data_IF_902964873995
#
_entry.id   IF_902964873995
#
_cell.length_a   1.000
_cell.length_b   1.000
_cell.length_c   1.000
_cell.angle_alpha   90.00
_cell.angle_beta   90.00
_cell.angle_gamma   90.00
#
_symmetry.space_group_name_H-M   'P 1'
#
loop_
_entity.id
_entity.type
_entity.pdbx_description
1 polymer ?
#
# COMPACT_ATOMS: atom_id res chain seq x y z
N UNK A 1 15.90 -5.40 -13.85
CA UNK A 1 15.40 -4.61 -12.82
C UNK A 1 15.40 -3.37 -13.55
N UNK A 2 14.23 -2.52 -12.97
CA UNK A 2 14.27 -1.33 -13.45
C UNK A 2 13.64 -0.58 -12.27
N UNK A 3 13.88 0.95 -12.76
CA UNK A 3 13.74 2.21 -12.14
C UNK A 3 12.24 2.45 -12.32
N UNK A 4 11.04 2.44 -11.46
CA UNK A 4 9.43 3.11 -11.92
C UNK A 4 9.63 4.47 -10.70
N UNK A 5 9.28 5.46 -12.15
CA UNK A 5 8.65 6.51 -11.31
C UNK A 5 7.89 6.95 -10.60
N UNK A 6 7.35 7.50 -9.63
CA UNK A 6 6.07 7.61 -8.97
C UNK A 6 6.18 8.81 -8.76
N UNK A 7 4.08 9.07 -9.00
CA UNK A 7 3.77 10.25 -8.90
C UNK A 7 1.98 10.24 -8.38
N UNK A 8 1.87 11.26 -7.68
CA UNK A 8 0.22 11.41 -7.37
C UNK A 8 -0.37 11.75 -8.32
N UNK A 9 -1.58 11.76 -8.52
CA UNK A 9 -2.75 12.26 -9.55
C UNK A 9 -2.40 13.07 -9.81
N UNK A 10 -2.09 15.00 -9.09
CA UNK A 10 -1.58 15.92 -9.44
C UNK A 10 -0.23 16.36 -9.70
N UNK A 11 0.54 15.36 -10.09
CA UNK A 11 1.96 15.45 -9.65
C UNK A 11 2.74 16.05 -8.65
N UNK A 12 2.15 16.89 -7.36
CA UNK A 12 3.07 17.23 -6.68
C UNK A 12 3.65 16.53 -5.85
N UNK A 13 3.54 15.45 -6.10
CA UNK A 13 4.09 14.24 -4.70
C UNK A 13 5.02 13.43 -5.78
N UNK A 14 6.45 13.76 -5.76
CA UNK A 14 7.28 12.81 -7.14
C UNK A 14 8.42 12.01 -6.25
N UNK A 15 8.43 10.80 -6.90
CA UNK A 15 9.80 10.05 -6.49
C UNK A 15 10.42 8.76 -7.45
N UNK A 16 10.61 7.32 -7.15
CA UNK A 16 11.20 6.65 -7.91
C UNK A 16 10.89 5.29 -6.91
N UNK A 17 10.35 4.23 -7.26
CA UNK A 17 10.32 2.83 -7.02
C UNK A 17 11.48 2.16 -7.89
N UNK A 18 12.69 1.55 -6.54
CA UNK A 18 13.66 1.04 -7.12
C UNK A 18 13.71 -0.81 -7.62
N UNK A 19 14.79 -0.94 -8.11
CA UNK A 19 15.18 -2.63 -8.31
C UNK A 19 13.51 -3.34 -8.42
N UNK A 20 12.78 -2.41 -9.42
CA UNK A 20 11.81 -3.43 -9.97
C UNK A 20 11.62 -4.97 -10.82
N UNK A 21 11.40 -5.72 -9.95
CA UNK A 21 11.51 -6.99 -10.92
C UNK A 21 10.64 -7.96 -10.28
N UNK A 22 9.73 -8.97 -10.45
CA UNK A 22 8.94 -10.12 -10.59
C UNK A 22 9.78 -10.57 -8.92
N UNK A 23 10.36 -10.46 -9.17
CA UNK A 23 11.90 -11.07 -7.55
C UNK A 23 11.93 -10.43 -6.28
N UNK A 24 11.80 -9.02 -6.85
CA UNK A 24 12.14 -8.03 -6.15
C UNK A 24 10.64 -7.33 -4.97
N UNK A 25 9.30 -7.31 -5.97
CA UNK A 25 8.67 -6.66 -5.68
C UNK A 25 7.22 -7.83 -5.68
N UNK A 26 5.98 -7.72 -5.43
CA UNK A 26 4.61 -8.69 -5.45
C UNK A 26 3.76 -7.44 -6.05
N UNK A 27 3.04 -8.02 -6.95
CA UNK A 27 2.04 -7.16 -7.25
C UNK A 27 0.53 -7.93 -7.16
N UNK A 28 -0.60 -7.35 -6.17
CA UNK A 28 -1.31 -7.86 -5.88
C UNK A 28 -2.77 -7.02 -6.03
N UNK A 29 -3.78 -7.76 -5.87
CA UNK A 29 -5.26 -6.48 -5.25
C UNK A 29 -5.53 -7.40 -3.85
N UNK A 30 -5.46 -6.31 -3.05
CA UNK A 30 -6.13 -6.42 -1.82
C UNK A 30 -8.00 -6.01 -1.23
N UNK A 31 -8.31 -7.39 -1.25
CA UNK A 31 -10.08 -7.15 -0.94
C UNK A 31 -10.42 -6.77 0.54
N UNK A 32 -9.48 -6.33 1.86
CA UNK A 32 -9.79 -6.37 2.88
C UNK A 32 -10.56 -5.24 2.91
N UNK A 33 -11.11 -5.20 4.44
CA UNK A 33 -12.35 -3.84 4.04
C UNK A 33 -11.35 -2.93 4.79
N UNK A 34 -10.22 -2.55 5.26
CA UNK A 34 -9.30 -1.48 5.95
C UNK A 34 -8.77 -1.04 4.71
N UNK A 35 -8.40 -1.94 3.51
CA UNK A 35 -7.56 -1.23 2.20
C UNK A 35 -9.05 -0.40 1.25
N UNK A 36 -10.34 -0.81 1.76
CA UNK A 36 -11.45 -0.42 0.92
C UNK A 36 -11.75 0.89 1.76
N UNK A 37 -11.84 0.93 3.04
CA UNK A 37 -12.25 1.96 3.40
C UNK A 37 -11.26 3.11 3.67
N UNK A 38 -10.09 2.79 3.52
CA UNK A 38 -9.38 4.05 3.08
C UNK A 38 -9.38 4.92 2.16
N UNK A 39 -9.70 3.96 0.69
CA UNK A 39 -10.40 4.78 -0.63
C UNK A 39 -11.13 5.37 -0.14
N UNK A 40 -12.13 4.85 0.31
CA UNK A 40 -13.81 5.58 0.91
C UNK A 40 -13.47 6.69 1.29
N UNK A 41 -12.64 6.68 2.71
CA UNK A 41 -12.41 7.82 3.25
C UNK A 41 -11.31 9.25 2.55
N UNK A 42 -10.10 8.62 2.06
CA UNK A 42 -9.63 9.64 0.81
C UNK A 42 -10.67 10.14 0.07
N UNK A 43 -11.85 9.66 -0.30
CA UNK A 43 -13.11 9.97 -1.32
C UNK A 43 -12.40 9.28 -2.85
N UNK A 44 -11.41 8.45 -2.99
CA UNK A 44 -10.90 7.52 -4.16
C UNK A 44 -11.28 6.15 -4.24
N UNK A 45 -12.82 6.06 -3.79
CA UNK A 45 -13.29 4.81 -4.31
C UNK A 45 -14.27 4.42 -5.30
N UNK A 46 -14.33 5.43 -6.46
CA UNK A 46 -14.82 5.60 -7.24
C UNK A 46 -14.12 5.25 -8.33
N UNK A 47 -12.98 6.16 -8.41
CA UNK A 47 -11.49 5.54 -9.65
C UNK A 47 -10.47 4.50 -9.13
N UNK A 48 -10.63 4.07 -7.51
CA UNK A 48 -9.26 3.39 -7.43
C UNK A 48 -9.78 2.01 -6.76
N UNK A 49 -11.13 1.67 -6.79
CA UNK A 49 -11.90 0.59 -6.45
C UNK A 49 -12.09 -0.79 -7.54
N UNK A 50 -11.27 -1.62 -7.49
CA UNK A 50 -11.92 -2.88 -8.70
C UNK A 50 -13.56 -2.65 -8.26
N UNK A 51 -14.25 -3.77 -9.56
CA UNK A 51 -15.48 -4.15 -9.54
C UNK A 51 -15.37 -4.87 -8.01
N UNK A 52 -14.60 -5.71 -7.05
CA UNK A 52 -14.88 -6.30 -6.41
C UNK A 52 -14.68 -5.52 -5.00
N UNK A 53 -14.47 -4.49 -5.00
CA UNK A 53 -13.78 -3.89 -4.20
C UNK A 53 -12.51 -4.03 -3.19
N UNK A 54 -11.71 -4.00 -4.26
CA UNK A 54 -10.06 -4.77 -3.95
C UNK A 54 -9.58 -3.14 -4.48
N UNK A 55 -7.89 -3.21 -3.60
CA UNK A 55 -7.33 -2.03 -4.09
C UNK A 55 -5.69 -2.53 -4.69
N UNK A 56 -5.36 -2.25 -6.14
CA UNK A 56 -4.29 -2.74 -6.47
C UNK A 56 -3.16 -2.14 -5.90
N UNK A 57 -2.37 -3.18 -5.20
CA UNK A 57 -1.12 -2.86 -4.15
C UNK A 57 0.54 -3.33 -5.09
N UNK A 58 2.18 -2.47 -4.90
CA UNK A 58 2.61 -3.57 -5.04
C UNK A 58 3.08 -3.55 -3.87
N UNK A 59 3.90 -4.69 -2.98
CA UNK A 59 4.57 -4.97 -1.64
C UNK A 59 6.07 -4.70 -2.22
N UNK A 60 6.98 -3.69 -1.52
CA UNK A 60 8.17 -3.82 -1.86
C UNK A 60 8.77 -3.42 0.04
N UNK A 61 9.80 -2.89 -0.50
CA UNK A 61 11.29 -3.01 0.89
C UNK A 61 10.95 -1.50 1.31
N UNK A 62 11.21 -0.75 2.33
CA UNK A 62 10.54 0.09 2.15
C UNK A 62 12.43 1.30 1.90
N UNK A 63 13.87 0.62 1.53
CA UNK A 63 14.59 0.67 0.88
C UNK A 63 14.82 1.22 -0.25
N UNK A 64 13.30 0.84 -1.35
CA UNK A 64 13.60 0.73 -2.36
C UNK A 64 12.57 1.81 -2.97
N UNK A 65 11.78 2.72 -1.98
CA UNK A 65 10.71 3.49 -1.96
C UNK A 65 11.77 4.91 -1.76
N UNK A 66 11.58 6.00 -2.42
CA UNK A 66 11.93 7.24 -2.55
C UNK A 66 11.13 8.42 -3.42
N UNK A 67 10.87 9.44 -2.24
CA UNK A 67 10.21 10.51 -2.67
C UNK A 67 11.17 11.86 -2.85
N UNK A 68 11.00 12.55 -3.64
CA UNK A 68 12.14 12.92 -4.18
C UNK A 68 11.48 14.57 -4.12
N UNK A 69 10.24 15.02 -4.65
CA UNK A 69 9.33 16.38 -4.28
C UNK A 69 8.48 16.07 -3.69
N UNK A 70 8.11 17.20 -2.96
CA UNK A 70 6.74 17.45 -2.67
C UNK A 70 6.12 16.49 -0.63
N UNK A 71 7.50 16.36 -0.17
CA UNK A 71 7.35 15.37 1.21
C UNK A 71 6.58 16.26 2.11
N UNK A 72 5.78 18.06 1.86
CA UNK A 72 5.22 18.61 2.56
C UNK A 72 3.76 17.95 2.15
N UNK A 73 3.70 17.86 1.44
CA UNK A 73 2.10 17.23 0.83
C UNK A 73 2.18 15.34 1.22
N UNK A 74 2.95 14.90 2.07
CA UNK A 74 2.79 13.38 2.67
C UNK A 74 1.71 13.63 3.55
N UNK A 75 0.76 13.11 4.07
CA UNK A 75 -0.10 13.34 4.78
C UNK A 75 0.13 11.54 5.54
N UNK A 76 -0.15 11.23 7.11
CA UNK A 76 -0.52 10.03 7.17
C UNK A 76 -1.90 9.64 8.22
N UNK A 77 -2.63 8.87 7.75
CA UNK A 77 -3.45 8.61 8.18
C UNK A 77 -3.51 7.05 8.86
N UNK A 78 -4.49 6.54 9.92
CA UNK A 78 -4.81 5.67 10.89
C UNK A 78 -6.09 4.99 10.68
N UNK A 79 -6.92 4.57 10.37
CA UNK A 79 -7.67 3.90 10.46
C UNK A 79 -8.59 3.69 12.22
N UNK A 80 -7.16 3.40 13.22
CA UNK A 80 -7.52 3.20 14.68
C UNK A 80 -5.93 3.32 15.30
N UNK A 81 -6.02 3.66 16.42
CA UNK A 81 -4.93 4.44 17.02
C UNK A 81 -3.84 2.86 17.07
N UNK A 82 -4.48 1.39 16.85
CA UNK A 82 -2.69 0.64 16.38
C UNK A 82 -3.30 0.60 15.39
N UNK A 83 -3.55 1.00 14.04
CA UNK A 83 -3.94 0.53 12.87
C UNK A 83 -2.75 0.70 11.93
N UNK A 84 -2.29 -0.02 10.55
CA UNK A 84 -1.25 0.24 9.64
C UNK A 84 -1.34 2.25 9.64
N UNK A 85 0.04 1.98 9.30
CA UNK A 85 0.46 3.87 8.98
C UNK A 85 0.06 3.86 7.47
N UNK A 86 -0.58 4.22 7.12
CA UNK A 86 -1.60 4.79 5.58
C UNK A 86 -1.13 6.17 5.01
N UNK A 87 -0.05 6.03 4.19
CA UNK A 87 0.63 7.36 3.81
C UNK A 87 -0.35 7.75 2.29
N UNK A 88 -0.80 9.30 2.13
CA UNK A 88 -1.53 9.89 1.48
C UNK A 88 -0.67 11.35 0.57
N UNK A 89 -1.37 11.49 -0.47
CA UNK A 89 -0.96 12.98 -1.13
C UNK A 89 -2.01 13.99 -0.76
N UNK A 90 -1.86 15.08 0.12
CA UNK A 90 -2.74 15.72 0.90
C UNK A 90 -3.25 16.47 -0.26
N UNK A 91 -2.40 16.77 -1.09
CA UNK A 91 -2.76 17.93 -2.06
C UNK A 91 -4.34 17.20 -3.63
N UNK A 92 -4.19 16.02 -3.26
CA UNK A 92 -5.37 15.50 -3.99
C UNK A 92 -5.75 14.16 -3.81
N UNK A 93 -5.30 13.80 -2.86
CA UNK A 93 -6.05 12.66 -1.54
C UNK A 93 -5.55 10.98 -2.33
N UNK A 94 -4.47 11.21 -3.39
CA UNK A 94 -4.11 9.93 -3.82
C UNK A 94 -3.17 8.98 -2.69
N UNK A 95 -3.73 8.02 -2.36
CA UNK A 95 -2.99 7.06 -1.90
C UNK A 95 -1.30 6.71 -2.01
N UNK A 96 -0.45 6.72 -1.12
CA UNK A 96 0.97 6.08 -1.67
C UNK A 96 1.25 5.14 -1.14
N UNK A 97 1.55 4.72 0.17
CA UNK A 97 1.88 3.83 0.81
C UNK A 97 1.29 3.46 2.47
N UNK A 98 1.41 2.27 2.44
CA UNK A 98 1.27 1.62 3.75
C UNK A 98 2.35 0.53 4.55
N UNK A 99 2.06 0.94 5.77
CA UNK A 99 3.34 0.13 6.49
C UNK A 99 2.89 0.01 7.92
N UNK A 100 3.78 -1.24 8.52
CA UNK A 100 3.68 -1.28 10.08
C UNK A 100 4.27 -0.10 10.57
N UNK A 101 3.39 -0.08 11.87
CA UNK A 101 4.18 0.90 12.17
C UNK A 101 5.50 0.48 13.74
N UNK A 102 6.02 -0.36 13.40
CA UNK A 102 7.33 -0.68 14.11
C UNK A 102 8.12 -0.63 12.47
N UNK A 103 8.97 0.44 12.60
CA UNK A 103 9.83 0.99 11.38
C UNK A 103 10.94 -0.05 11.48
N UNK A 104 11.37 -0.82 12.12
CA UNK A 104 12.59 -2.04 12.02
C UNK A 104 11.61 -3.22 10.38
N UNK A 105 10.37 -3.18 10.46
CA UNK A 105 9.69 -3.86 9.12
C UNK A 105 10.04 -3.61 8.42
N UNK A 106 10.68 -4.54 7.35
CA UNK A 106 11.38 -4.54 5.40
C UNK A 106 9.88 -4.50 4.90
N UNK A 107 8.72 -4.14 4.91
CA UNK A 107 7.56 -3.85 4.46
C UNK A 107 7.16 -2.23 4.39
N UNK A 108 6.89 -2.36 3.06
CA UNK A 108 5.58 -1.43 1.97
C UNK A 108 4.84 -2.10 1.00
N UNK A 109 3.54 -1.69 1.35
CA UNK A 109 2.61 -1.82 0.55
C UNK A 109 2.04 -0.04 0.15
N UNK A 110 2.96 0.07 -1.70
CA UNK A 110 2.84 1.24 -2.39
C UNK A 110 1.31 0.89 -3.16
N UNK A 111 0.77 1.88 -3.57
CA UNK A 111 -0.29 1.93 -4.55
C UNK A 111 -0.10 2.00 -5.54
N UNK A 112 -0.75 0.96 -6.45
CA UNK A 112 -0.52 0.40 -8.14
C UNK A 112 -0.97 2.17 -8.90
N UNK A 113 -1.80 3.13 -8.40
CA UNK A 113 -2.50 4.12 -8.73
C UNK A 113 -0.92 5.23 -9.38
N UNK A 114 -0.17 5.23 -8.41
CA UNK A 114 1.24 6.28 -8.87
C UNK A 114 2.09 5.45 -9.27
N UNK A 115 2.37 4.61 -10.00
CA UNK A 115 3.10 3.79 -10.71
C UNK A 115 2.61 4.17 -12.21
N UNK A 116 4.00 4.10 -13.44
CA UNK A 116 2.84 4.08 -14.62
C UNK A 116 1.85 3.29 -15.13
N UNK A 117 1.38 3.70 -15.96
CA UNK A 117 0.34 2.31 -16.66
C UNK A 117 1.07 1.12 -17.40
N UNK A 118 2.05 1.42 -17.49
CA UNK A 118 3.18 0.17 -17.72
C UNK A 118 3.71 -0.69 -17.32
N UNK A 119 3.95 -0.32 -15.81
CA UNK A 119 3.82 -0.85 -14.89
C UNK A 119 4.13 -2.39 -14.76
N UNK A 120 2.91 -2.93 -14.87
CA UNK A 120 2.42 -4.15 -14.98
C UNK A 120 3.32 -5.24 -15.77
N UNK A 121 3.94 -4.52 -16.34
CA UNK A 121 5.38 -5.35 -17.35
C UNK A 121 6.29 -5.85 -16.73
N UNK A 122 6.86 -4.84 -16.03
CA UNK A 122 7.80 -5.12 -14.95
C UNK A 122 7.44 -5.94 -13.26
N UNK A 123 6.48 -5.90 -13.23
CA UNK A 123 5.73 -5.54 -11.81
C UNK A 123 5.35 -7.67 -11.47
N UNK A 124 5.33 -8.72 -12.87
CA UNK A 124 4.59 -9.96 -12.98
C UNK A 124 2.68 -10.07 -12.58
N UNK A 125 2.16 -10.79 -13.06
CA UNK A 125 0.44 -10.95 -12.45
C UNK A 125 0.49 -10.68 -11.41
N UNK A 126 -0.78 -9.89 -11.18
CA UNK A 126 -1.45 -9.56 -10.17
C UNK A 126 -2.52 -10.76 -9.60
N UNK A 127 -1.98 -10.93 -8.01
CA UNK A 127 -2.77 -12.21 -7.27
C UNK A 127 -3.91 -11.20 -6.28
N UNK A 128 -5.01 -11.53 -6.20
CA UNK A 128 -5.98 -11.72 -5.37
C UNK A 128 -5.79 -12.29 -4.44
N UNK A 129 -6.01 -11.11 -2.73
CA UNK A 129 -6.12 -11.33 -1.80
C UNK A 129 -7.07 -11.37 -0.86
N UNK A 130 -7.05 -11.74 0.39
CA UNK A 130 -8.25 -11.11 1.62
C UNK A 130 -9.48 -11.63 0.59
N UNK A 131 -9.56 -12.34 -0.21
CA UNK A 131 -11.06 -13.03 -1.46
C UNK A 131 -12.34 -13.33 -0.47
N UNK A 132 -12.35 -13.08 1.15
CA UNK A 132 -13.40 -13.26 1.88
C UNK A 132 -14.13 -11.97 2.05
N UNK A 133 -13.47 -11.35 2.08
CA UNK A 133 -14.02 -9.59 2.17
C UNK A 133 -14.38 -8.30 1.04
N UNK A 134 -14.44 -9.51 0.05
CA UNK A 134 -14.88 -8.94 -1.36
C UNK A 134 -16.31 -8.65 -1.39
N UNK A 135 -16.53 -7.98 -2.83
CA UNK A 135 -17.52 -7.74 -2.58
C UNK A 135 -18.28 -7.93 -3.97
N UNK A 136 -19.68 -7.34 -4.33
CA UNK A 136 -20.26 -7.51 -5.50
C UNK A 136 -20.44 -9.26 -6.04
N UNK A 137 -20.95 -9.32 -6.93
CA UNK A 137 -20.41 -10.94 -7.90
C UNK A 137 -19.09 -11.53 -7.86
N UNK A 138 -19.16 -12.74 -6.63
CA UNK A 138 -17.81 -13.30 -6.53
C UNK A 138 -17.67 -14.63 -7.53
N UNK A 139 -18.64 -14.63 -8.36
CA UNK A 139 -18.25 -15.97 -9.57
C UNK A 139 -16.70 -15.68 -9.98
N UNK A 140 -16.89 -14.37 -10.38
CA UNK A 140 -15.55 -14.25 -10.86
C UNK A 140 -14.48 -13.75 -10.17
N UNK A 141 -14.44 -14.10 -9.19
CA UNK A 141 -13.37 -13.63 -7.93
C UNK A 141 -12.12 -14.33 -7.68
N UNK A 142 -10.87 -14.75 -9.06
CA UNK A 142 -10.12 -14.64 -8.80
C UNK A 142 -8.35 -14.48 -7.29
N UNK A 143 -9.22 -15.25 -6.06
CA UNK A 143 -8.68 -14.54 -4.71
C UNK A 143 -8.33 -15.99 -3.82
N UNK A 144 -7.24 -15.65 -3.96
CA UNK A 144 -6.48 -16.80 -2.45
C UNK A 144 -7.59 -16.62 -1.06
N UNK A 145 -8.56 -17.54 -0.93
CA UNK A 145 -9.24 -17.72 0.29
C UNK A 145 -8.03 -17.51 1.61
N UNK A 146 -7.36 -18.73 1.19
CA UNK A 146 -5.82 -19.09 2.52
C UNK A 146 -4.34 -19.04 1.96
N UNK A 147 -3.71 -18.83 2.42
CA UNK A 147 -2.45 -19.29 1.89
C UNK A 147 -2.02 -20.45 2.50
N UNK A 148 -1.18 -21.40 2.06
CA UNK A 148 -0.64 -22.01 2.44
C UNK A 148 0.51 -22.12 3.87
N UNK A 149 0.84 -23.14 4.64
CA UNK A 149 1.82 -22.76 5.32
C UNK A 149 3.54 -22.80 5.58
N UNK A 150 3.42 -23.54 4.27
CA UNK A 150 4.99 -23.72 3.61
C UNK A 150 5.10 -22.20 3.19
N UNK A 151 3.83 -21.72 2.23
CA UNK A 151 4.44 -20.07 1.68
C UNK A 151 4.44 -19.32 2.51
N UNK A 152 3.34 -18.79 3.50
CA UNK A 152 3.77 -18.11 4.58
C UNK A 152 5.21 -18.46 5.09
N UNK A 153 5.98 -19.45 5.74
CA UNK A 153 7.21 -19.33 6.13
C UNK A 153 8.16 -19.16 5.34
N UNK A 154 7.95 -19.21 3.90
CA UNK A 154 8.73 -18.85 2.70
C UNK A 154 8.71 -16.98 2.63
N UNK A 155 8.13 -16.55 2.76
CA UNK A 155 7.44 -15.31 3.33
C UNK A 155 8.20 -14.77 4.18
N UNK A 156 7.96 -15.50 5.26
CA UNK A 156 8.19 -14.90 6.44
C UNK A 156 9.89 -15.39 6.53
N UNK A 157 10.43 -16.05 5.51
CA UNK A 157 11.73 -15.94 5.62
C UNK A 157 12.69 -14.67 4.88
N UNK A 158 11.99 -14.65 3.15
CA UNK A 158 12.40 -13.26 2.76
C UNK A 158 12.55 -11.79 3.79
N UNK A 159 10.99 -12.14 4.29
CA UNK A 159 11.11 -10.76 5.22
C UNK A 159 11.84 -10.36 5.94
N UNK A 160 12.36 -11.76 6.97
CA UNK A 160 13.60 -11.75 8.17
C UNK A 160 15.02 -11.52 7.31
N UNK A 161 15.21 -11.87 6.10
CA UNK A 161 16.49 -11.77 5.05
C UNK A 161 16.73 -10.66 5.05
N UNK A 162 15.51 -9.81 4.43
CA UNK A 162 15.45 -8.28 4.12
C UNK A 162 15.42 -7.50 4.93
N UNK A 163 15.20 -8.06 6.24
CA UNK A 163 15.44 -7.29 7.72
C UNK A 163 16.99 -7.01 7.86
N UNK A 164 17.42 -8.30 7.80
CA UNK A 164 18.85 -8.78 8.42
C UNK A 164 19.69 -7.79 7.03
N UNK A 165 19.36 -7.91 6.12
CA UNK A 165 20.17 -7.00 4.47
C UNK A 165 19.61 -5.20 4.77
N UNK A 166 19.41 -4.62 5.88
CA UNK A 166 18.63 -3.73 6.40
C UNK A 166 17.52 -3.17 5.42
N UNK A 167 17.08 -3.51 4.82
CA UNK A 167 16.11 -2.85 3.59
C UNK A 167 14.91 -2.31 4.41
N UNK A 168 14.65 -2.31 5.89
CA UNK A 168 13.80 -1.44 6.37
C UNK A 168 14.25 0.15 6.18
N UNK A 169 15.57 0.37 5.94
CA UNK A 169 15.82 1.99 6.06
C UNK A 169 17.07 1.85 4.15
N UNK A 170 17.07 3.13 3.94
CA UNK A 170 16.71 4.19 4.03
C UNK A 170 14.99 4.49 4.04
N UNK A 171 14.36 5.09 4.59
CA UNK A 171 12.92 5.29 4.57
C UNK A 171 11.94 6.46 3.92
N UNK A 172 10.97 6.16 2.98
CA UNK A 172 10.79 7.77 2.67
C UNK A 172 10.06 8.45 3.60
N UNK A 173 9.30 7.53 4.57
CA UNK A 173 7.91 7.90 5.44
C UNK A 173 8.79 8.33 6.78
N UNK A 174 9.90 8.11 7.39
CA UNK A 174 10.25 8.19 8.48
C UNK A 174 11.89 8.74 8.25
N UNK A 175 11.84 9.71 9.47
CA UNK A 175 13.00 10.39 9.41
C UNK A 175 14.44 9.86 10.33
N UNK A 176 15.40 9.73 10.41
CA UNK A 176 16.65 9.03 10.65
C UNK A 176 16.27 8.56 12.24
N UNK A 177 15.43 9.29 12.90
CA UNK A 177 15.58 8.58 14.79
C UNK A 177 13.82 7.36 14.41
N UNK A 178 13.73 7.34 13.76
CA UNK A 178 12.77 6.53 13.22
C UNK A 178 11.04 7.34 13.56
N UNK A 179 10.88 8.41 13.19
CA UNK A 179 9.81 9.07 13.47
C UNK A 179 8.97 9.23 12.28
N UNK A 180 7.68 9.11 12.02
CA UNK A 180 6.69 9.46 11.20
C UNK A 180 7.12 10.79 10.50
N UNK A 181 7.25 10.88 8.85
CA UNK A 181 7.47 12.35 8.56
C UNK A 181 6.12 13.25 8.35
N UNK A 182 4.92 12.82 9.02
CA UNK A 182 3.37 13.43 9.26
C UNK A 182 2.89 12.80 10.64
N UNK A 183 2.20 13.72 11.21
CA UNK A 183 1.59 13.64 12.23
C UNK A 183 0.49 12.90 11.43
N UNK A 184 -0.07 11.68 12.39
CA UNK A 184 -1.06 10.74 11.98
C UNK A 184 -2.49 11.63 12.43
N UNK A 185 -3.43 11.67 11.50
CA UNK A 185 -5.14 11.81 11.36
C UNK A 185 -5.25 10.36 11.71
N UNK A 186 -5.96 9.97 12.74
CA UNK A 186 -6.74 9.04 13.42
C UNK A 186 -7.92 9.04 13.12
N UNK A 187 -8.85 8.20 12.63
CA UNK A 187 -10.16 8.25 12.46
C UNK A 187 -11.01 8.09 13.86
N UNK A 188 -12.03 8.79 13.93
CA UNK A 188 -12.93 8.50 15.00
C UNK A 188 -13.46 6.76 14.78
N UNK A 189 -13.85 6.64 15.53
CA UNK A 189 -15.08 5.20 15.61
C UNK A 189 -16.27 5.44 14.47
N UNK A 190 -17.13 6.87 14.35
CA UNK A 190 -17.77 7.20 13.70
C UNK A 190 -16.81 7.42 12.35
N UNK A 191 -16.46 7.52 12.22
CA UNK A 191 -15.86 8.15 10.49
C UNK A 191 -15.28 6.68 9.63
N UNK A 192 -14.30 5.95 10.62
CA UNK A 192 -14.43 4.32 10.38
C UNK A 192 -15.39 3.71 9.82
N UNK A 193 -16.39 3.26 10.54
CA UNK A 193 -18.07 3.05 10.13
C UNK A 193 -18.57 3.53 9.20
N UNK A 194 -18.23 4.99 9.05
CA UNK A 194 -19.12 5.07 7.68
C UNK A 194 -17.61 4.60 6.15
N UNK A 195 -16.87 4.61 7.21
CA UNK A 195 -15.88 4.05 5.60
C UNK A 195 -15.94 2.52 5.26
N UNK A 196 -16.69 2.08 6.32
CA UNK A 196 -16.22 0.53 6.26
C UNK A 196 -18.03 0.20 5.53
N UNK A 197 -18.90 0.98 5.67
CA UNK A 197 -20.34 0.55 5.13
C UNK A 197 -20.18 0.86 3.60
N UNK A 198 -20.82 -0.07 2.70
CA UNK A 198 -21.32 0.04 1.42
C UNK A 198 -22.81 1.25 1.63
N UNK A 199 -22.70 2.42 0.59
CA UNK A 199 -23.74 2.96 0.11
C UNK A 199 -24.76 2.28 -0.17
N UNK A 200 -25.95 1.47 0.07
CA UNK A 200 -26.63 0.61 -0.09
C UNK A 200 -27.51 1.11 -1.82
#
# INVERSE_FOLDING_TARGET
>A
MIDLPIQCTCGSVRGTLLDVAPSTVQNLVCHCIDCRSTLRHLGRANDLLTEHGGTAVVHSTPARMQITHGHTHVGLLRLSPKGLLRFYATCCNTPIASMLDDPRQAFVSIARCILPSDADTHLGPAVGVRGRSAIGNLRTLDAAHNVPAWLVARIGWRLAKQRLQGQARPSAFHAADGTCIAVATILTLEQRTAAQHDPR
#
